data_IF_940819038155
#
_entry.id   IF_940819038155
#
_cell.length_a   1.000
_cell.length_b   1.000
_cell.length_c   1.000
_cell.angle_alpha   90.00
_cell.angle_beta   90.00
_cell.angle_gamma   90.00
#
_symmetry.space_group_name_H-M   'P 1'
#
loop_
_entity.id
_entity.type
_entity.pdbx_description
1 polymer ?
#
# COMPACT_ATOMS: atom_id res chain seq x y z
N UNK A 1 -12.19 -41.64 -59.08
CA UNK A 1 -11.24 -40.56 -58.77
C UNK A 1 -12.02 -39.01 -58.59
N UNK A 2 -12.84 -39.21 -57.80
CA UNK A 2 -13.58 -37.79 -57.23
C UNK A 2 -12.93 -36.90 -56.31
N UNK A 3 -12.00 -35.88 -56.05
CA UNK A 3 -11.90 -35.57 -54.55
C UNK A 3 -12.92 -34.81 -53.95
N UNK A 4 -13.87 -34.98 -52.82
CA UNK A 4 -14.34 -34.39 -51.77
C UNK A 4 -13.62 -33.20 -51.82
N UNK A 5 -13.49 -32.09 -52.28
CA UNK A 5 -13.74 -30.73 -51.64
C UNK A 5 -14.21 -30.39 -50.58
N UNK A 6 -13.39 -30.37 -49.24
CA UNK A 6 -14.20 -29.71 -47.84
C UNK A 6 -13.88 -28.06 -48.04
N UNK A 7 -15.29 -27.74 -47.23
CA UNK A 7 -15.35 -25.91 -47.46
C UNK A 7 -14.59 -25.32 -45.96
N UNK A 8 -14.29 -24.36 -46.68
CA UNK A 8 -13.25 -23.06 -46.16
C UNK A 8 -14.25 -23.03 -45.17
N UNK A 9 -13.67 -22.96 -43.49
CA UNK A 9 -14.30 -22.53 -42.30
C UNK A 9 -13.90 -20.84 -42.49
N UNK A 10 -14.47 -20.05 -42.71
CA UNK A 10 -14.59 -18.69 -42.44
C UNK A 10 -14.54 -18.76 -40.17
N UNK A 11 -13.28 -18.26 -40.66
CA UNK A 11 -12.84 -18.08 -39.23
C UNK A 11 -13.53 -16.80 -38.89
N UNK A 12 -14.21 -16.48 -38.05
CA UNK A 12 -14.71 -15.48 -36.68
C UNK A 12 -13.67 -14.40 -37.24
N UNK A 13 -13.05 -13.22 -37.19
CA UNK A 13 -12.03 -12.29 -36.44
C UNK A 13 -12.20 -12.67 -34.88
N UNK A 14 -10.94 -12.95 -34.53
CA UNK A 14 -11.08 -12.47 -33.18
C UNK A 14 -11.65 -11.54 -32.07
N UNK A 15 -12.29 -11.90 -31.07
CA UNK A 15 -12.60 -10.75 -30.67
C UNK A 15 -11.96 -9.76 -30.19
N UNK A 16 -12.67 -8.33 -30.04
CA UNK A 16 -11.87 -7.34 -30.18
C UNK A 16 -11.10 -7.10 -28.71
N UNK A 17 -9.66 -7.08 -28.62
CA UNK A 17 -9.64 -6.91 -26.95
C UNK A 17 -10.23 -5.99 -26.52
N UNK A 18 -10.76 -6.38 -25.14
CA UNK A 18 -11.45 -5.65 -24.44
C UNK A 18 -11.31 -4.36 -23.81
N UNK A 19 -12.07 -2.60 -23.89
CA UNK A 19 -11.45 -1.73 -24.02
C UNK A 19 -10.35 -1.60 -23.13
N UNK A 20 -8.89 -1.25 -22.80
CA UNK A 20 -8.08 -0.90 -21.76
C UNK A 20 -8.22 -0.06 -21.12
N UNK A 21 -8.69 -0.14 -19.83
CA UNK A 21 -9.38 1.43 -18.82
C UNK A 21 -7.81 1.36 -17.98
N UNK A 22 -7.69 2.75 -18.02
CA UNK A 22 -6.27 3.54 -17.73
C UNK A 22 -5.98 2.60 -16.04
N UNK A 23 -6.55 2.31 -15.48
CA UNK A 23 -6.10 1.22 -14.49
C UNK A 23 -5.46 -0.30 -14.91
N UNK A 24 -5.72 -0.62 -16.26
CA UNK A 24 -5.50 -1.69 -16.73
C UNK A 24 -3.84 -1.55 -17.17
N UNK A 25 -3.90 -0.19 -18.08
CA UNK A 25 -2.69 0.92 -18.23
C UNK A 25 -1.63 0.53 -17.54
N UNK A 26 -2.23 1.35 -16.83
CA UNK A 26 -1.47 2.05 -15.34
C UNK A 26 -1.06 0.41 -14.69
N UNK A 27 -1.40 -0.66 -14.60
CA UNK A 27 -1.17 -1.78 -14.12
C UNK A 27 -0.08 -2.48 -14.90
N UNK A 28 -0.20 -2.37 -16.17
CA UNK A 28 0.82 -2.88 -17.35
C UNK A 28 1.87 -2.40 -17.13
N UNK A 29 1.90 -1.52 -17.63
CA UNK A 29 3.22 -0.39 -17.40
C UNK A 29 4.54 -0.17 -15.86
N UNK A 30 3.42 -0.83 -14.50
CA UNK A 30 3.90 -0.85 -13.59
C UNK A 30 4.29 -1.95 -13.37
N UNK A 31 4.07 -3.04 -13.47
CA UNK A 31 3.82 -4.19 -12.91
C UNK A 31 5.77 -4.94 -12.76
N UNK A 32 6.39 -4.61 -13.41
CA UNK A 32 7.69 -4.50 -13.09
C UNK A 32 8.30 -4.31 -12.22
N UNK A 33 8.54 -2.93 -11.66
CA UNK A 33 8.65 -2.09 -10.85
C UNK A 33 8.11 -2.26 -9.21
N UNK A 34 7.00 -2.24 -9.58
CA UNK A 34 5.72 -2.47 -8.45
C UNK A 34 6.29 -4.14 -7.86
N UNK A 35 6.57 -5.13 -8.62
CA UNK A 35 6.89 -6.16 -7.63
C UNK A 35 8.54 -6.14 -7.29
N UNK A 36 9.27 -4.79 -7.73
CA UNK A 36 10.46 -4.92 -6.89
C UNK A 36 10.54 -3.99 -5.82
N UNK A 37 9.53 -2.77 -5.83
CA UNK A 37 9.27 -2.40 -4.76
C UNK A 37 8.44 -3.21 -3.18
N UNK A 38 7.58 -3.84 -3.89
CA UNK A 38 7.30 -4.95 -2.93
C UNK A 38 7.64 -5.76 -2.23
N UNK A 39 9.22 -6.13 -2.90
CA UNK A 39 10.14 -7.25 -2.66
C UNK A 39 10.76 -6.37 -1.47
N UNK A 40 11.31 -5.40 -2.22
CA UNK A 40 12.12 -4.43 -1.09
C UNK A 40 11.27 -4.16 0.57
N UNK A 41 9.91 -4.05 -0.02
CA UNK A 41 8.97 -3.25 1.47
C UNK A 41 8.88 -4.70 2.51
N UNK A 42 8.72 -5.43 1.65
CA UNK A 42 8.36 -7.09 2.17
C UNK A 42 9.36 -7.35 3.44
N UNK A 43 10.91 -6.99 2.61
CA UNK A 43 12.06 -7.41 3.14
C UNK A 43 12.38 -6.59 3.77
N UNK A 44 11.73 -5.31 4.59
CA UNK A 44 12.56 -4.64 5.03
C UNK A 44 11.44 -4.49 7.13
N UNK A 45 9.77 -4.83 6.24
CA UNK A 45 9.69 -4.57 7.27
C UNK A 45 9.85 -5.10 8.36
N UNK A 46 10.42 -6.54 8.89
CA UNK A 46 10.67 -7.01 9.64
C UNK A 46 11.58 -6.80 10.40
N UNK A 47 12.62 -5.40 9.74
CA UNK A 47 13.92 -4.78 10.16
C UNK A 47 13.48 -3.87 11.65
N UNK A 48 11.82 -3.25 10.87
CA UNK A 48 10.90 -2.17 11.69
C UNK A 48 9.99 -2.59 12.81
N UNK A 49 10.08 -3.62 13.21
CA UNK A 49 9.17 -4.48 14.27
C UNK A 49 9.88 -5.79 14.87
N UNK A 50 9.25 -5.75 16.13
CA UNK A 50 9.84 -7.12 16.86
C UNK A 50 9.72 -8.58 16.12
N UNK A 51 10.67 -9.01 16.65
CA UNK A 51 11.80 -9.29 17.59
C UNK A 51 12.84 -8.62 17.49
N UNK A 52 13.01 -8.06 16.00
CA UNK A 52 14.01 -7.20 15.41
C UNK A 52 14.74 -5.94 15.96
N UNK A 53 13.54 -5.24 15.71
CA UNK A 53 13.07 -3.78 16.17
C UNK A 53 12.69 -3.77 17.75
N UNK A 54 13.44 -2.99 19.16
CA UNK A 54 12.27 -3.11 20.03
C UNK A 54 12.20 -1.75 20.27
N UNK A 55 11.65 -0.95 19.46
CA UNK A 55 11.08 0.09 19.35
C UNK A 55 11.03 0.69 17.77
N UNK A 56 10.07 1.43 18.13
CA UNK A 56 9.12 2.15 16.62
C UNK A 56 9.61 2.77 15.93
N UNK A 57 11.05 3.63 16.19
CA UNK A 57 11.55 4.64 15.36
C UNK A 57 12.28 4.44 14.05
N UNK A 58 12.52 2.80 13.76
CA UNK A 58 12.58 2.45 12.25
C UNK A 58 11.57 2.50 11.63
N UNK A 59 10.51 2.44 11.69
CA UNK A 59 9.20 2.36 11.35
C UNK A 59 8.95 3.85 11.78
N UNK A 60 9.52 4.86 12.26
CA UNK A 60 9.08 6.20 11.90
C UNK A 60 9.59 6.96 10.90
N UNK A 61 10.71 6.27 11.13
CA UNK A 61 11.94 7.37 9.66
C UNK A 61 11.29 7.00 8.59
N UNK A 62 10.29 5.56 8.26
CA UNK A 62 9.85 5.06 7.22
C UNK A 62 8.64 5.81 7.14
N UNK A 63 8.08 5.98 7.66
CA UNK A 63 6.65 6.72 7.77
C UNK A 63 6.80 8.25 7.46
N UNK A 64 7.23 9.31 8.16
CA UNK A 64 8.13 10.40 7.73
C UNK A 64 8.37 10.39 6.43
N UNK A 65 9.09 10.04 6.23
CA UNK A 65 9.94 9.66 4.26
C UNK A 65 8.65 9.46 3.46
N UNK A 66 7.87 8.36 3.54
CA UNK A 66 7.03 8.07 2.27
C UNK A 66 5.10 8.87 2.94
N UNK A 67 5.68 9.63 3.67
CA UNK A 67 4.00 10.61 4.35
C UNK A 67 4.32 12.24 3.49
N UNK A 68 5.43 12.13 3.90
CA UNK A 68 5.91 13.36 2.55
C UNK A 68 5.22 12.73 1.45
N UNK A 69 4.86 12.08 0.60
CA UNK A 69 4.56 11.94 -0.91
C UNK A 69 3.53 11.98 -0.60
N UNK A 70 2.02 11.62 0.62
CA UNK A 70 1.11 12.05 0.75
C UNK A 70 0.69 13.83 1.00
N UNK A 71 1.14 14.04 2.01
CA UNK A 71 1.34 15.37 2.40
C UNK A 71 1.41 16.70 1.21
N UNK A 72 2.01 16.06 -0.31
CA UNK A 72 2.24 16.85 -0.74
C UNK A 72 1.33 16.78 -2.09
N UNK A 73 1.73 16.00 -2.18
CA UNK A 73 0.47 15.50 -3.56
C UNK A 73 -1.28 15.39 -3.27
N UNK A 74 -1.21 15.50 -1.91
CA UNK A 74 -3.00 15.58 -1.22
C UNK A 74 -3.12 17.29 -1.04
N UNK A 75 -2.08 18.05 -0.82
CA UNK A 75 -2.09 19.40 -1.02
C UNK A 75 -1.94 20.33 -2.16
N UNK A 76 -1.22 19.75 -3.25
CA UNK A 76 -1.76 19.84 -4.52
C UNK A 76 -3.05 19.65 -5.17
N UNK A 77 -3.83 18.70 -4.74
CA UNK A 77 -5.39 18.41 -5.57
C UNK A 77 -6.41 19.28 -4.48
N UNK A 78 -5.68 19.30 -3.06
CA UNK A 78 -6.69 20.54 -2.19
C UNK A 78 -6.89 22.08 -2.97
N UNK A 79 -5.30 22.18 -3.63
CA UNK A 79 -5.11 23.42 -4.04
C UNK A 79 -5.97 23.81 -5.82
N UNK A 80 -6.27 22.57 -5.86
CA UNK A 80 -6.59 22.38 -7.35
C UNK A 80 -8.61 22.31 -6.84
N UNK A 81 -9.38 21.79 -6.48
CA UNK A 81 -10.17 21.79 -5.61
C UNK A 81 -10.74 23.51 -5.76
N UNK A 82 -9.69 23.81 -4.45
CA UNK A 82 -10.03 25.26 -4.04
C UNK A 82 -10.16 26.29 -5.49
N UNK A 83 -9.02 26.12 -6.39
CA UNK A 83 -9.20 27.00 -7.86
C UNK A 83 -10.33 26.66 -8.29
N UNK A 84 -10.75 25.58 -8.54
CA UNK A 84 -12.25 24.92 -9.05
C UNK A 84 -13.83 25.63 -8.83
N UNK A 85 -13.42 25.95 -7.47
CA UNK A 85 -14.73 25.89 -6.11
C UNK A 85 -14.65 27.64 -6.79
N UNK A 86 -13.59 28.73 -7.49
CA UNK A 86 -13.61 29.91 -7.50
C UNK A 86 -13.47 30.27 -9.10
N UNK A 87 -13.76 29.11 -9.84
CA UNK A 87 -13.62 29.55 -11.00
C UNK A 87 -15.20 29.95 -11.80
N UNK A 88 -15.29 30.19 -12.66
CA UNK A 88 -16.57 31.05 -13.53
C UNK A 88 -17.27 29.34 -14.27
N UNK A 89 -18.70 29.21 -14.13
CA UNK A 89 -19.35 28.13 -14.26
C UNK A 89 -19.67 27.81 -15.75
N UNK A 90 -19.25 29.16 -16.66
CA UNK A 90 -19.20 28.98 -18.03
C UNK A 90 -18.38 28.30 -18.88
N UNK A 91 -17.04 28.61 -18.50
CA UNK A 91 -15.79 28.12 -18.90
C UNK A 91 -15.82 26.53 -18.93
N UNK A 92 -16.46 26.32 -20.56
CA UNK A 92 -16.77 24.35 -21.06
C UNK A 92 -14.94 24.37 -21.74
N UNK A 93 -14.36 24.89 -21.73
CA UNK A 93 -12.94 24.77 -22.20
C UNK A 93 -12.66 22.95 -21.52
N UNK A 94 -11.81 22.18 -22.29
CA UNK A 94 -11.06 21.24 -21.84
C UNK A 94 -10.62 20.57 -21.01
N UNK A 95 -9.65 21.84 -20.21
CA UNK A 95 -8.83 22.38 -19.11
C UNK A 95 -9.79 22.20 -17.61
N UNK A 96 -11.10 22.88 -17.74
CA UNK A 96 -12.05 23.15 -17.01
C UNK A 96 -12.43 21.91 -16.62
N UNK A 97 -13.03 21.64 -17.76
CA UNK A 97 -14.00 19.67 -17.62
C UNK A 97 -13.00 19.34 -16.96
N UNK A 98 -11.57 18.94 -17.12
CA UNK A 98 -10.42 17.90 -16.63
C UNK A 98 -10.87 18.04 -14.86
N UNK A 99 -10.41 19.85 -14.64
CA UNK A 99 -10.42 20.00 -13.80
C UNK A 99 -11.38 20.16 -12.80
N UNK A 100 -12.05 20.34 -13.26
CA UNK A 100 -13.88 19.81 -12.62
C UNK A 100 -14.43 18.46 -12.54
N UNK A 101 -13.88 17.31 -13.11
CA UNK A 101 -13.58 15.97 -12.57
C UNK A 101 -12.64 16.23 -11.55
N UNK A 102 -11.65 16.25 -11.60
CA UNK A 102 -10.46 15.58 -10.78
C UNK A 102 -10.95 16.18 -9.37
N UNK A 103 -11.81 16.98 -9.48
CA UNK A 103 -12.20 17.70 -8.24
C UNK A 103 -13.17 16.88 -7.31
N UNK A 104 -13.49 16.27 -8.40
CA UNK A 104 -14.99 15.36 -7.89
C UNK A 104 -14.52 14.09 -7.95
N UNK A 105 -13.40 13.14 -8.13
CA UNK A 105 -12.75 12.04 -7.99
C UNK A 105 -12.30 11.57 -6.60
N UNK A 106 -12.31 12.49 -6.24
CA UNK A 106 -11.76 12.31 -4.04
C UNK A 106 -13.39 12.05 -3.62
N UNK A 107 -13.01 10.92 -3.13
CA UNK A 107 -14.06 10.17 -2.16
C UNK A 107 -14.02 10.63 -0.70
N UNK A 108 -15.26 10.89 -0.02
CA UNK A 108 -15.12 11.06 1.44
C UNK A 108 -14.17 10.31 2.22
N UNK A 109 -13.14 10.73 2.70
CA UNK A 109 -12.51 9.90 3.68
C UNK A 109 -11.36 9.33 2.96
N UNK A 110 -10.92 9.44 1.80
CA UNK A 110 -9.80 9.09 1.04
C UNK A 110 -8.33 9.93 1.73
N UNK A 111 -8.45 11.11 1.74
CA UNK A 111 -6.95 11.72 2.33
C UNK A 111 -6.66 11.13 3.52
N UNK A 112 -5.16 10.87 3.41
CA UNK A 112 -4.20 10.04 4.63
C UNK A 112 -3.71 11.40 5.41
N UNK A 113 -3.14 12.37 4.89
CA UNK A 113 -2.59 13.56 5.61
C UNK A 113 -2.74 13.73 6.94
N UNK A 114 -3.83 13.89 7.36
CA UNK A 114 -4.03 14.27 9.02
C UNK A 114 -3.88 12.89 9.92
N UNK A 115 -3.86 12.13 9.61
CA UNK A 115 -3.66 10.53 9.96
C UNK A 115 -2.26 10.38 10.06
N UNK A 116 -1.26 10.66 8.76
CA UNK A 116 0.15 10.52 8.81
C UNK A 116 0.83 11.81 10.32
N UNK A 117 -0.26 12.87 10.02
CA UNK A 117 0.69 13.96 11.12
C UNK A 117 0.88 13.57 12.53
N UNK A 118 -0.87 13.04 12.68
CA UNK A 118 -1.00 12.64 14.22
C UNK A 118 -0.05 11.36 14.37
N UNK A 119 -0.10 10.46 13.74
CA UNK A 119 1.28 9.16 13.54
C UNK A 119 2.28 9.94 13.60
N UNK A 120 3.26 10.52 13.08
CA UNK A 120 4.09 11.19 13.39
C UNK A 120 4.37 12.06 14.58
N UNK A 121 3.70 12.71 14.94
CA UNK A 121 3.82 13.05 16.44
C UNK A 121 3.82 12.83 17.47
N UNK A 122 2.97 11.49 17.29
CA UNK A 122 2.64 10.34 18.60
C UNK A 122 4.39 9.68 18.00
N UNK A 123 4.89 9.15 17.13
CA UNK A 123 5.90 8.45 17.10
C UNK A 123 6.98 9.22 17.82
N UNK A 124 7.43 10.66 17.39
CA UNK A 124 8.40 11.61 18.06
C UNK A 124 8.58 11.77 19.21
N UNK A 125 6.80 11.69 19.93
CA UNK A 125 6.64 11.72 21.56
C UNK A 125 7.11 10.38 21.82
N UNK A 126 6.69 9.43 21.27
CA UNK A 126 7.35 8.10 22.34
C UNK A 126 8.58 7.40 22.18
N UNK A 127 8.73 7.93 20.78
CA UNK A 127 10.35 7.53 20.68
C UNK A 127 11.51 8.36 20.86
N UNK A 128 11.28 9.77 21.06
CA UNK A 128 12.59 10.80 21.68
C UNK A 128 12.98 11.07 20.19
N UNK A 129 13.19 10.50 18.83
CA UNK A 129 13.43 10.57 18.10
C UNK A 129 13.62 11.82 17.45
N UNK A 130 14.66 12.14 16.32
CA UNK A 130 14.42 13.73 15.49
C UNK A 130 14.09 13.00 14.22
N UNK A 131 13.11 12.61 13.62
CA UNK A 131 12.65 12.51 12.40
C UNK A 131 13.20 13.16 11.20
N UNK A 132 13.86 14.13 11.50
CA UNK A 132 14.09 15.34 10.54
C UNK A 132 15.19 15.07 10.35
N UNK A 133 16.27 14.79 11.22
CA UNK A 133 17.84 14.05 11.21
C UNK A 133 18.15 13.18 9.89
N UNK A 134 17.43 12.74 9.48
CA UNK A 134 17.20 11.35 8.19
C UNK A 134 17.05 12.66 6.86
N UNK A 135 17.73 13.38 6.59
CA UNK A 135 17.97 13.99 5.13
C UNK A 135 17.24 13.06 3.88
N UNK A 136 16.24 13.47 3.71
CA UNK A 136 16.25 12.27 2.40
C UNK A 136 16.08 12.97 1.03
N UNK A 137 17.16 13.81 0.39
CA UNK A 137 17.40 13.75 -0.73
C UNK A 137 16.16 13.85 -1.83
N UNK A 138 16.61 12.39 -2.07
CA UNK A 138 15.26 11.31 -3.12
C UNK A 138 14.20 12.01 -2.42
N UNK A 139 13.85 12.07 -1.25
CA UNK A 139 12.29 12.74 -1.30
C UNK A 139 11.96 14.00 -1.61
N UNK A 140 13.05 14.84 -1.42
CA UNK A 140 12.80 16.21 -1.69
C UNK A 140 12.87 15.97 -2.90
N UNK A 141 13.32 15.60 -3.96
CA UNK A 141 13.56 15.78 -5.14
C UNK A 141 12.33 15.50 -6.04
N UNK A 142 11.58 14.18 -5.36
CA UNK A 142 10.27 13.73 -5.31
C UNK A 142 9.19 14.60 -5.19
N UNK A 143 9.22 15.29 -4.01
CA UNK A 143 8.31 16.42 -3.31
C UNK A 143 8.15 17.46 -4.64
N UNK A 144 9.44 18.13 -5.31
CA UNK A 144 9.43 19.31 -5.65
C UNK A 144 9.37 19.07 -7.55
N UNK A 145 8.72 17.71 -7.94
CA UNK A 145 8.45 17.00 -8.98
C UNK A 145 7.54 17.01 -8.98
N UNK A 146 6.20 16.60 -7.65
CA UNK A 146 5.00 16.14 -7.42
C UNK A 146 4.68 17.54 -7.69
N UNK A 147 5.18 18.87 -7.13
CA UNK A 147 4.24 20.18 -7.03
C UNK A 147 4.36 20.61 -8.48
N UNK A 148 5.62 20.53 -9.33
CA UNK A 148 5.63 21.18 -10.46
C UNK A 148 5.06 20.17 -11.49
N UNK A 149 5.23 18.62 -11.71
CA UNK A 149 4.07 17.95 -12.69
C UNK A 149 2.47 17.89 -12.29
N UNK A 150 2.21 18.83 -10.92
CA UNK A 150 0.51 18.32 -10.86
C UNK A 150 -0.12 19.71 -10.94
N UNK A 151 1.25 20.79 -11.29
CA UNK A 151 0.41 22.07 -11.41
C UNK A 151 0.79 22.37 -13.30
N UNK A 152 1.61 21.75 -13.59
CA UNK A 152 1.79 21.86 -15.48
C UNK A 152 0.58 21.09 -15.99
N UNK A 153 0.55 20.18 -15.47
CA UNK A 153 -0.56 18.77 -16.27
C UNK A 153 -1.14 17.83 -14.61
N UNK A 154 -2.29 18.91 -14.50
CA UNK A 154 -3.61 18.57 -13.76
C UNK A 154 -3.92 16.86 -13.38
N UNK A 155 -4.04 16.49 -14.94
CA UNK A 155 -4.27 15.20 -14.85
C UNK A 155 -3.80 13.82 -13.97
N UNK A 156 -2.40 14.46 -14.17
CA UNK A 156 -0.97 13.34 -13.10
C UNK A 156 -1.30 12.63 -11.92
N UNK A 157 -2.39 14.32 -10.66
CA UNK A 157 -2.56 13.03 -9.59
C UNK A 157 -3.21 12.15 -9.63
N UNK A 158 -3.62 11.76 -11.08
CA UNK A 158 -4.56 10.01 -11.14
C UNK A 158 -3.41 8.81 -10.89
N UNK A 159 -2.00 9.54 -11.26
CA UNK A 159 -0.60 8.31 -10.86
C UNK A 159 -0.43 8.44 -9.61
N UNK A 160 -1.02 9.52 -8.62
CA UNK A 160 -0.49 9.40 -7.00
C UNK A 160 -1.27 8.90 -6.11
N UNK A 161 -2.70 9.51 -6.94
CA UNK A 161 -3.74 8.86 -6.21
C UNK A 161 -3.89 6.99 -6.10
N UNK A 162 -3.61 6.44 -7.22
CA UNK A 162 -3.48 5.54 -8.23
C UNK A 162 -2.51 4.49 -7.35
N UNK A 163 -1.15 4.98 -7.29
CA UNK A 163 -0.79 4.45 -6.41
C UNK A 163 -0.54 4.51 -5.16
N UNK A 164 -0.65 5.76 -4.32
CA UNK A 164 -0.29 5.74 -2.73
C UNK A 164 -1.56 4.98 -2.16
N UNK A 165 -2.83 5.72 -3.05
CA UNK A 165 -3.89 4.83 -2.32
C UNK A 165 -4.19 3.37 -2.39
N UNK A 166 -4.09 2.92 -3.52
CA UNK A 166 -4.42 1.44 -4.18
C UNK A 166 -3.36 0.58 -3.12
N UNK A 167 -2.22 1.28 -2.90
CA UNK A 167 -1.09 0.60 -1.89
C UNK A 167 -1.89 0.22 -1.04
N UNK A 168 -2.39 1.46 -0.23
CA UNK A 168 -3.24 0.91 1.54
C UNK A 168 -4.48 0.28 1.07
N UNK A 169 -4.72 0.14 0.28
CA UNK A 169 -5.97 -0.38 0.42
C UNK A 169 -5.96 -2.00 0.04
N UNK A 170 -4.80 -2.68 -0.62
CA UNK A 170 -4.55 -3.57 -1.21
C UNK A 170 -4.05 -4.45 -0.48
N UNK A 171 -2.19 -4.08 0.31
CA UNK A 171 -1.12 -4.74 1.08
C UNK A 171 -1.31 -4.03 2.25
N UNK A 172 -1.92 -2.80 2.77
CA UNK A 172 -1.89 -1.78 3.83
C UNK A 172 -2.13 -2.83 4.80
N UNK A 173 -3.72 -3.52 4.33
CA UNK A 173 -4.11 -4.20 5.33
C UNK A 173 -3.18 -5.58 6.03
N UNK A 174 -2.04 -5.68 4.81
CA UNK A 174 -1.47 -6.74 5.44
C UNK A 174 0.10 -5.90 6.72
N UNK A 175 -0.06 -5.09 5.92
CA UNK A 175 1.28 -4.40 6.62
C UNK A 175 0.21 -4.01 7.70
N UNK A 176 -0.47 -3.59 8.16
CA UNK A 176 -1.55 -3.01 9.27
C UNK A 176 -1.42 -4.53 10.53
N UNK A 177 -1.63 -5.59 9.94
CA UNK A 177 -1.81 -7.21 10.61
C UNK A 177 -0.23 -6.93 11.09
N UNK A 178 0.55 -6.72 10.59
CA UNK A 178 1.99 -7.31 11.12
C UNK A 178 2.22 -6.35 12.25
N UNK A 179 2.01 -4.82 12.12
CA UNK A 179 1.61 -3.96 12.95
C UNK A 179 1.10 -3.94 13.64
N UNK A 180 0.00 -4.41 14.05
CA UNK A 180 -0.83 -5.12 14.84
C UNK A 180 0.06 -6.25 16.12
N UNK A 181 0.30 -6.95 15.30
CA UNK A 181 1.20 -8.04 16.36
C UNK A 181 2.25 -7.79 16.54
N UNK A 182 2.71 -6.33 16.37
CA UNK A 182 3.92 -6.08 17.62
C UNK A 182 3.66 -6.28 18.84
N UNK A 183 2.17 -5.89 19.41
CA UNK A 183 1.85 -5.53 20.11
C UNK A 183 1.82 -4.12 21.34
N UNK A 184 0.93 -3.61 21.92
CA UNK A 184 0.54 -2.41 22.38
C UNK A 184 2.20 -1.86 23.14
N UNK A 185 2.43 -2.96 23.53
CA UNK A 185 4.28 -2.34 24.00
C UNK A 185 4.68 -1.65 23.53
N UNK A 186 4.95 -2.00 22.22
CA UNK A 186 5.80 -1.75 21.14
C UNK A 186 5.77 -0.25 20.63
N UNK A 187 4.81 -0.10 20.40
CA UNK A 187 4.32 1.38 20.38
C UNK A 187 3.98 2.43 21.71
N UNK A 188 4.44 1.89 22.85
CA UNK A 188 5.10 3.05 24.02
C UNK A 188 3.40 3.00 25.08
N UNK A 189 2.46 1.72 24.71
CA UNK A 189 1.54 1.97 25.66
C UNK A 189 1.86 0.56 26.56
N UNK A 190 2.25 1.94 27.59
CA UNK A 190 2.80 0.80 28.61
C UNK A 190 1.86 0.63 30.09
N UNK A 191 0.46 1.33 30.03
CA UNK A 191 -0.54 0.91 31.05
C UNK A 191 -1.62 0.23 30.97
N UNK A 192 -2.28 -0.85 31.39
CA UNK A 192 -3.48 -1.68 31.08
C UNK A 192 -4.68 -0.87 30.42
N UNK A 193 -4.94 0.17 31.52
CA UNK A 193 -5.46 1.21 31.20
C UNK A 193 -5.57 2.10 29.63
N UNK A 194 -4.40 2.02 29.19
CA UNK A 194 -4.42 2.72 27.85
C UNK A 194 -4.57 1.72 26.59
N UNK A 195 -4.09 0.06 27.06
CA UNK A 195 -4.71 -1.11 26.16
C UNK A 195 -5.73 -1.30 25.78
N UNK A 196 -7.25 -1.02 26.45
CA UNK A 196 -8.07 -1.01 26.29
C UNK A 196 -8.46 0.48 25.22
N UNK A 197 -7.57 1.74 25.60
CA UNK A 197 -7.36 2.44 24.48
C UNK A 197 -7.08 2.29 22.69
N UNK A 198 -5.87 1.56 23.25
CA UNK A 198 -5.84 1.27 21.70
C UNK A 198 -6.59 0.25 21.04
N UNK A 199 -7.08 0.68 20.16
CA UNK A 199 -8.34 -0.49 19.68
C UNK A 199 -7.90 -0.26 18.16
N UNK A 200 -8.06 -1.92 17.64
CA UNK A 200 -8.35 -2.31 16.64
C UNK A 200 -9.59 -2.70 15.89
N UNK A 201 -10.02 -2.20 14.75
CA UNK A 201 -11.57 -2.51 14.08
C UNK A 201 -12.28 -1.63 14.80
N UNK A 202 -11.89 -0.41 15.13
CA UNK A 202 -12.89 0.88 14.99
C UNK A 202 -13.08 2.07 16.24
N UNK A 203 -11.31 2.83 16.35
CA UNK A 203 -10.22 2.86 16.03
C UNK A 203 -9.70 4.01 17.28
N UNK A 204 -8.19 3.47 17.67
CA UNK A 204 -7.41 4.57 17.97
C UNK A 204 -6.18 3.42 18.00
N UNK A 205 -4.99 3.61 16.72
CA UNK A 205 -4.04 3.31 17.11
C UNK A 205 -2.49 4.09 16.56
N UNK A 206 -2.44 4.56 17.41
CA UNK A 206 -1.31 5.98 17.39
C UNK A 206 -0.23 5.70 17.22
N UNK A 207 -0.06 6.25 15.56
CA UNK A 207 1.75 5.65 15.68
C UNK A 207 1.26 5.34 14.07
N UNK A 208 0.28 4.48 13.58
CA UNK A 208 -0.04 3.43 12.29
C UNK A 208 -1.38 3.57 11.57
N UNK A 209 -2.00 4.89 11.92
CA UNK A 209 -3.33 5.15 11.85
C UNK A 209 -3.40 5.35 10.15
N UNK A 210 -2.06 6.15 9.26
CA UNK A 210 -2.12 5.75 8.41
C UNK A 210 -2.66 4.36 7.53
N UNK A 211 -2.86 3.40 7.71
CA UNK A 211 -3.24 2.25 7.15
C UNK A 211 -4.80 1.66 7.67
N UNK A 212 -5.40 3.18 8.30
CA UNK A 212 -6.31 2.36 9.41
C UNK A 212 -7.72 3.31 8.86
N UNK A 213 -8.70 2.61 8.42
CA UNK A 213 -9.49 3.43 7.36
C UNK A 213 -11.33 3.41 8.23
N UNK A 214 -11.42 4.77 8.59
CA UNK A 214 -13.26 4.46 9.17
C UNK A 214 -14.33 3.82 8.25
N UNK A 215 -14.87 3.53 9.62
CA UNK A 215 -15.89 2.61 9.14
C UNK A 215 -16.24 0.79 8.76
N UNK A 216 -17.39 0.49 8.70
CA UNK A 216 -17.68 -0.86 9.04
C UNK A 216 -16.77 -2.15 7.24
N UNK A 217 -16.33 -1.12 6.37
CA UNK A 217 -16.34 -1.59 5.25
C UNK A 217 -14.66 -1.63 5.13
N UNK A 218 -13.97 -0.70 5.98
CA UNK A 218 -12.74 -1.12 6.66
C UNK A 218 -11.37 -0.20 5.13
N UNK A 219 -12.40 1.15 4.27
CA UNK A 219 -11.72 1.49 3.25
C UNK A 219 -11.96 0.72 2.15
N UNK A 220 -12.69 -0.75 1.59
CA UNK A 220 -12.87 -1.25 0.76
C UNK A 220 -14.14 -0.29 0.03
N UNK A 221 -14.99 0.48 0.54
CA UNK A 221 -15.75 1.31 0.20
C UNK A 221 -15.49 2.88 -0.47
N UNK A 222 -14.35 3.30 0.13
CA UNK A 222 -13.27 4.60 -0.69
C UNK A 222 -12.99 3.61 -1.69
N UNK A 223 -12.53 2.83 -1.66
CA UNK A 223 -11.87 2.49 -2.89
C UNK A 223 -12.63 1.94 -4.11
N UNK A 224 -13.88 1.51 -3.70
CA UNK A 224 -14.71 1.12 -5.05
C UNK A 224 -15.47 2.70 -5.18
N UNK A 225 -15.53 3.45 -4.66
CA UNK A 225 -15.80 5.11 -4.97
C UNK A 225 -14.88 5.47 -5.93
N UNK A 226 -13.76 5.21 -5.17
CA UNK A 226 -12.70 6.20 -6.14
C UNK A 226 -12.58 5.07 -7.56
N UNK A 227 -12.74 4.48 -7.59
CA UNK A 227 -12.38 3.21 -8.85
C UNK A 227 -13.56 3.87 -9.61
N UNK A 228 -14.50 3.69 -9.44
CA UNK A 228 -16.07 4.23 -10.30
C UNK A 228 -16.42 5.62 -10.68
N UNK A 229 -15.59 6.66 -9.68
CA UNK A 229 -15.43 7.77 -9.97
C UNK A 229 -14.06 8.05 -11.77
N UNK A 230 -13.07 6.99 -11.18
CA UNK A 230 -11.84 6.64 -12.06
C UNK A 230 -12.74 6.72 -14.08
N UNK A 231 -13.44 5.10 -13.82
CA UNK A 231 -13.89 4.87 -14.88
C UNK A 231 -15.29 5.84 -15.93
N UNK A 232 -15.61 6.84 -14.89
CA UNK A 232 -16.62 8.15 -15.59
C UNK A 232 -15.52 8.68 -16.43
N UNK A 233 -14.53 8.54 -16.19
CA UNK A 233 -13.59 10.17 -16.64
C UNK A 233 -12.51 9.24 -18.07
N UNK A 234 -12.79 8.05 -18.68
CA UNK A 234 -11.86 7.52 -19.32
C UNK A 234 -12.54 8.46 -20.35
N UNK A 235 -13.55 8.40 -20.64
CA UNK A 235 -13.65 9.32 -22.03
C UNK A 235 -13.50 10.81 -21.91
N UNK A 236 -13.10 11.22 -21.05
CA UNK A 236 -12.60 12.83 -21.00
C UNK A 236 -11.08 12.68 -20.94
N UNK A 237 -10.85 11.68 -20.63
CA UNK A 237 -8.66 12.15 -21.08
C UNK A 237 -8.47 11.67 -22.27
N UNK A 238 -7.57 12.89 -23.29
CA UNK A 238 -7.33 13.01 -24.19
C UNK A 238 -5.77 11.24 -24.41
N UNK A 239 -5.36 10.64 -25.37
CA UNK A 239 -4.40 9.91 -25.18
C UNK A 239 -3.14 10.38 -24.76
N UNK A 240 -2.81 11.38 -25.08
CA UNK A 240 -2.12 12.27 -24.70
C UNK A 240 -1.89 12.42 -23.07
N UNK A 241 -2.70 12.90 -22.47
CA UNK A 241 -3.09 13.06 -20.96
C UNK A 241 -2.78 11.49 -20.56
N UNK A 242 -3.57 10.09 -21.06
CA UNK A 242 -3.53 9.11 -20.43
C UNK A 242 -1.33 8.47 -20.59
N UNK A 243 -1.36 8.47 -21.36
CA UNK A 243 0.26 8.33 -21.67
C UNK A 243 1.10 8.81 -20.46
N UNK A 244 0.85 10.84 -20.24
CA UNK A 244 1.10 11.35 -19.30
C UNK A 244 1.17 10.30 -17.73
N UNK A 245 -0.02 10.02 -17.22
CA UNK A 245 -0.75 9.51 -16.71
C UNK A 245 0.19 7.85 -16.12
N UNK A 246 0.17 7.54 -17.21
CA UNK A 246 0.45 5.89 -16.96
C UNK A 246 2.99 6.17 -17.01
N UNK A 247 3.32 7.35 -17.63
CA UNK A 247 4.55 7.35 -17.48
C UNK A 247 4.92 8.33 -15.87
N UNK A 248 4.34 9.32 -15.77
CA UNK A 248 4.67 9.46 -14.33
C UNK A 248 4.38 8.07 -13.30
N UNK A 249 3.13 7.67 -13.50
CA UNK A 249 3.37 6.12 -12.54
C UNK A 249 4.48 5.78 -12.55
N UNK A 250 5.14 4.80 -13.92
CA UNK A 250 6.20 4.32 -13.57
C UNK A 250 7.19 5.22 -13.16
N UNK A 251 7.64 6.45 -13.06
CA UNK A 251 8.24 7.41 -12.07
C UNK A 251 8.41 7.73 -10.82
N UNK A 252 6.73 7.70 -10.34
CA UNK A 252 6.58 7.79 -8.76
C UNK A 252 7.03 5.95 -8.48
N UNK A 253 6.81 5.44 -9.12
CA UNK A 253 7.25 3.94 -8.39
C UNK A 253 9.10 3.86 -8.47
N UNK A 254 10.19 4.19 -9.55
CA UNK A 254 11.16 4.19 -9.83
C UNK A 254 11.71 5.23 -8.75
N UNK A 255 11.18 6.47 -8.10
CA UNK A 255 11.17 7.21 -7.10
C UNK A 255 11.01 6.53 -6.18
N UNK A 256 10.23 5.66 -5.32
CA UNK A 256 9.71 4.85 -4.71
C UNK A 256 10.91 3.98 -4.37
N UNK A 257 11.83 3.54 -5.21
CA UNK A 257 12.52 2.34 -4.81
C UNK A 257 13.54 2.98 -4.68
N UNK A 258 14.23 3.93 -5.12
CA UNK A 258 14.96 4.75 -4.64
C UNK A 258 14.75 5.36 -3.44
N UNK A 259 14.09 5.83 -3.07
CA UNK A 259 13.79 6.16 -1.47
C UNK A 259 14.05 5.57 -0.68
N UNK A 260 13.34 4.03 -0.56
CA UNK A 260 13.77 3.29 0.29
C UNK A 260 15.47 2.64 0.38
N UNK A 261 16.13 2.72 -1.20
CA UNK A 261 17.51 2.36 -0.85
C UNK A 261 18.30 3.32 -0.55
N UNK A 262 17.85 4.73 -0.56
CA UNK A 262 18.22 5.78 0.33
C UNK A 262 18.51 5.72 1.87
N UNK A 263 17.01 5.23 2.06
CA UNK A 263 16.84 5.47 3.73
C UNK A 263 17.88 4.19 4.29
N UNK A 264 17.78 2.84 2.98
CA UNK A 264 18.76 1.96 4.14
C UNK A 264 20.25 2.05 4.03
N UNK A 265 20.64 3.40 3.15
CA UNK A 265 22.08 3.92 3.38
C UNK A 265 22.42 4.88 4.73
N UNK A 266 21.09 5.93 4.80
CA UNK A 266 20.92 6.55 5.80
C UNK A 266 21.17 5.90 7.09
N UNK A 267 20.23 4.58 7.33
CA UNK A 267 19.79 4.48 8.52
C UNK A 267 20.81 3.15 8.65
N UNK A 268 21.55 2.97 7.65
CA UNK A 268 22.99 1.84 7.80
C UNK A 268 21.91 0.11 7.81
N UNK A 269 21.16 0.04 7.37
CA UNK A 269 20.29 -1.20 7.40
C UNK A 269 21.06 -2.50 7.28
N UNK A 270 21.09 -3.34 8.11
CA UNK A 270 21.80 -4.49 8.47
C UNK A 270 21.17 -5.24 6.41
N UNK A 271 22.16 -5.26 5.36
CA UNK A 271 21.61 -5.77 4.38
C UNK A 271 21.81 -7.28 4.28
N UNK A 272 22.58 -8.17 5.13
CA UNK A 272 22.90 -9.39 5.57
C UNK A 272 21.70 -9.99 6.41
N UNK A 273 21.37 -9.38 7.73
CA UNK A 273 20.20 -9.81 8.13
C UNK A 273 18.42 -9.63 7.21
N UNK A 274 18.67 -9.14 6.26
CA UNK A 274 17.44 -8.98 5.27
C UNK A 274 17.63 -10.28 4.31
N UNK A 275 18.65 -10.32 4.11
CA UNK A 275 18.83 -11.61 3.04
C UNK A 275 19.33 -12.91 3.96
N UNK A 276 18.93 -13.01 5.24
CA UNK A 276 19.21 -14.44 6.07
C UNK A 276 17.68 -14.22 6.61
N UNK A 277 17.15 -13.42 7.16
CA UNK A 277 15.78 -13.28 7.01
C UNK A 277 14.73 -13.67 6.02
N UNK A 278 15.02 -13.14 4.62
CA UNK A 278 13.98 -13.80 3.39
C UNK A 278 14.79 -15.36 3.50
N UNK A 279 16.05 -15.84 3.12
CA UNK A 279 16.08 -17.06 2.56
C UNK A 279 15.14 -17.93 4.25
N UNK A 280 15.18 -17.45 5.62
CA UNK A 280 14.65 -18.70 6.47
C UNK A 280 13.04 -19.03 6.14
N UNK A 281 12.60 -17.61 5.70
CA UNK A 281 11.50 -17.48 4.87
C UNK A 281 10.91 -18.55 3.85
N UNK A 282 11.80 -18.86 3.05
CA UNK A 282 12.10 -19.10 1.56
C UNK A 282 11.99 -21.27 2.26
N UNK A 283 12.98 -21.52 3.25
CA UNK A 283 13.17 -22.61 3.86
C UNK A 283 11.84 -23.53 4.19
N UNK A 284 11.09 -22.78 5.06
CA UNK A 284 10.02 -23.11 5.68
C UNK A 284 8.55 -23.70 4.86
N UNK A 285 8.83 -23.61 3.66
CA UNK A 285 7.17 -23.52 2.26
C UNK A 285 7.13 -24.52 2.06
N UNK A 286 7.33 -25.35 2.18
CA UNK A 286 7.24 -27.25 1.13
C UNK A 286 6.68 -28.00 2.15
N UNK A 287 6.19 -28.07 3.57
CA UNK A 287 5.32 -29.08 4.08
C UNK A 287 3.94 -28.52 4.88
N UNK A 288 3.12 -28.99 3.40
CA UNK A 288 1.80 -29.34 3.60
C UNK A 288 1.04 -29.46 4.81
N UNK A 289 -0.79 -29.40 5.39
CA UNK A 289 -0.85 -29.81 6.25
C UNK A 289 -3.01 -29.24 6.14
N UNK A 290 -3.38 -29.38 6.08
CA UNK A 290 -4.20 -29.69 6.45
C UNK A 290 -4.93 -30.25 8.09
N UNK A 291 -5.59 -28.87 8.22
CA UNK A 291 -6.16 -29.60 9.66
C UNK A 291 -7.46 -28.47 9.80
N UNK A 292 -8.64 -28.93 10.64
CA UNK A 292 -10.32 -28.34 10.88
C UNK A 292 -9.94 -27.68 12.23
N UNK A 293 -10.59 -26.79 12.81
CA UNK A 293 -10.65 -26.24 13.90
C UNK A 293 -11.23 -26.78 14.99
N UNK A 294 -10.87 -27.24 16.28
CA UNK A 294 -11.30 -27.74 17.43
C UNK A 294 -11.21 -26.50 18.13
N UNK A 295 -12.44 -25.95 18.46
CA UNK A 295 -12.54 -25.14 19.89
C UNK A 295 -12.25 -25.72 21.34
N UNK A 296 -11.88 -25.24 22.34
CA UNK A 296 -10.72 -26.00 23.15
C UNK A 296 -11.86 -25.52 24.46
N UNK A 297 -12.05 -25.83 25.39
CA UNK A 297 -12.80 -25.79 26.65
C UNK A 297 -11.46 -25.66 27.85
N UNK A 298 -11.69 -24.67 28.75
CA UNK A 298 -10.96 -24.54 29.73
C UNK A 298 -10.62 -26.17 30.64
N UNK A 299 -9.65 -26.37 31.22
CA UNK A 299 -9.50 -27.22 32.28
C UNK A 299 -8.73 -26.54 33.49
N UNK A 300 -8.52 -27.03 34.91
CA UNK A 300 -7.76 -26.86 36.02
C UNK A 300 -6.70 -28.03 36.39
N UNK A 301 -5.74 -27.58 37.21
CA UNK A 301 -4.43 -27.71 37.49
C UNK A 301 -4.53 -29.13 37.75
N UNK A 302 -3.19 -29.98 37.32
CA UNK A 302 -2.19 -30.52 39.05
C UNK A 302 -1.24 -30.96 38.28
N UNK A 303 -0.01 -31.35 38.66
CA UNK A 303 1.03 -32.19 39.07
C UNK A 303 2.54 -32.43 38.59
N UNK A 304 3.47 -31.80 39.03
CA UNK A 304 5.19 -32.29 38.77
C UNK A 304 5.42 -33.36 38.49
N UNK A 305 6.48 -33.55 37.52
CA UNK A 305 7.77 -34.00 37.78
C UNK A 305 8.76 -33.19 36.70
N UNK A 306 10.07 -32.96 37.42
CA UNK A 306 11.41 -32.68 36.56
C UNK A 306 12.16 -33.71 35.77
N UNK A 307 12.45 -32.95 34.42
CA UNK A 307 13.76 -33.33 33.81
C UNK A 307 14.09 -31.94 33.45
N UNK A 308 15.05 -31.21 33.46
CA UNK A 308 16.00 -30.31 32.35
C UNK A 308 17.28 -31.03 32.20
N UNK A 309 17.69 -31.17 30.77
CA UNK A 309 18.65 -29.79 30.90
C UNK A 309 18.73 -29.63 29.04
N UNK A 310 19.11 -28.09 28.97
CA UNK A 310 19.20 -27.16 27.91
C UNK A 310 18.75 -27.49 27.00
N UNK A 311 18.40 -25.69 26.43
CA UNK A 311 18.65 -24.91 25.70
C UNK A 311 18.58 -25.11 24.46
N UNK A 312 17.46 -25.19 23.36
CA UNK A 312 17.07 -24.57 22.49
C UNK A 312 15.07 -25.29 22.51
N UNK A 313 14.35 -24.29 21.85
CA UNK A 313 13.12 -24.53 21.69
C UNK A 313 11.68 -23.65 22.24
N UNK A 314 12.00 -22.84 22.32
CA UNK A 314 10.98 -21.69 22.81
C UNK A 314 11.14 -20.70 21.36
N UNK A 315 9.96 -20.15 21.23
CA UNK A 315 10.08 -19.01 19.90
C UNK A 315 10.35 -19.77 18.80
N UNK A 316 9.49 -20.42 18.33
CA UNK A 316 9.33 -21.15 16.55
C UNK A 316 7.55 -21.32 16.43
N UNK A 317 6.68 -19.58 16.54
CA UNK A 317 5.66 -19.89 16.21
C UNK A 317 5.51 -18.66 16.15
N UNK A 318 5.18 -17.45 14.32
CA UNK A 318 4.30 -17.91 13.66
C UNK A 318 5.15 -17.67 12.05
N UNK A 319 5.15 -19.04 11.25
CA UNK A 319 4.93 -18.97 10.22
C UNK A 319 4.55 -20.03 9.47
N UNK A 320 3.61 -19.32 9.16
CA UNK A 320 2.55 -20.56 7.59
C UNK A 320 1.11 -19.55 7.27
N UNK A 321 1.77 -18.88 5.64
CA UNK A 321 0.84 -17.92 5.16
C UNK A 321 2.09 -17.12 3.73
N UNK A 322 3.04 -17.63 3.54
CA UNK A 322 4.22 -17.20 2.98
C UNK A 322 3.89 -16.87 1.45
N UNK A 323 3.38 -17.84 0.93
CA UNK A 323 3.56 -17.23 -1.07
C UNK A 323 1.97 -17.52 -1.73
N UNK A 324 0.58 -17.82 -0.98
CA UNK A 324 -0.82 -17.38 -1.85
C UNK A 324 -0.84 -15.60 -1.87
N UNK A 325 -0.79 -14.96 -0.56
CA UNK A 325 -1.31 -13.63 -0.62
C UNK A 325 -0.68 -12.40 -1.66
N UNK A 326 0.98 -12.54 -1.62
CA UNK A 326 1.57 -12.08 -2.44
C UNK A 326 0.98 -12.08 -3.77
N UNK A 327 0.75 -13.36 -4.22
CA UNK A 327 0.34 -13.66 -5.72
C UNK A 327 -0.75 -13.24 -5.42
N UNK A 328 -1.88 -13.77 -4.61
CA UNK A 328 -3.00 -13.72 -5.20
C UNK A 328 -3.78 -12.04 -4.60
N UNK A 329 -2.81 -11.17 -4.14
CA UNK A 329 -2.75 -9.50 -4.12
C UNK A 329 -2.41 -9.20 -5.20
N UNK A 330 -1.42 -9.72 -6.19
CA UNK A 330 -1.03 -9.35 -7.35
C UNK A 330 -1.94 -10.14 -8.42
N UNK A 331 -2.70 -11.18 -8.11
CA UNK A 331 -3.88 -11.69 -8.70
C UNK A 331 -4.96 -11.15 -8.66
N UNK A 332 -5.55 -10.62 -7.97
CA UNK A 332 -6.52 -10.06 -7.61
C UNK A 332 -6.18 -8.34 -7.81
N UNK A 333 -4.94 -8.09 -7.99
CA UNK A 333 -4.75 -7.09 -8.78
C UNK A 333 -4.54 -6.76 -9.69
N UNK A 334 -4.21 -8.08 -10.50
CA UNK A 334 -4.54 -8.35 -12.23
C UNK A 334 -5.85 -8.52 -12.95
N UNK A 335 -6.74 -9.34 -12.13
CA UNK A 335 -7.54 -10.22 -12.36
C UNK A 335 -9.34 -9.74 -11.25
N UNK A 336 -9.21 -8.83 -10.71
CA UNK A 336 -10.36 -8.61 -8.96
C UNK A 336 -11.54 -8.06 -9.84
N UNK A 337 -11.58 -7.72 -10.71
CA UNK A 337 -13.06 -7.07 -11.01
C UNK A 337 -13.63 -7.97 -12.72
N UNK A 338 -12.97 -9.03 -13.04
CA UNK A 338 -13.33 -10.08 -14.41
C UNK A 338 -14.20 -11.25 -13.88
N UNK A 339 -14.36 -11.12 -12.59
CA UNK A 339 -14.97 -12.40 -11.88
C UNK A 339 -16.72 -12.40 -11.15
N UNK A 340 -17.51 -11.11 -11.95
CA UNK A 340 -19.02 -10.49 -11.63
C UNK A 340 -19.43 -10.37 -12.85
N UNK A 341 -20.03 -11.66 -13.56
CA UNK A 341 -21.21 -11.21 -13.99
C UNK A 341 -21.70 -12.85 -13.99
#
# INVERSE_FOLDING_TARGET
>A
MASLHTPTQLLSPPPSPAPQNLSTEINTATRSVHARLNKLIISRLPLALPPVAITPEAYAHGINTFGDVYLVFENCWRVLIAEVDKSDVDDSSHDNRLRRWLSQLVPPGLWRSDAIKKDLEYLETITGADLEAVTNAQIRTLTEHIYRQTRDKPHVLIAYAWIMYMAIFSGGRWIREQLTNSGPEFWGVNHESDKMEYWVHGTLRPGFTLFCFSGARDGEDIKADFKTRLEEAEELLTAHERQDVVNEAQYIFEQCVAVVEDLDKQLKTDLELVKSLAARGAEHGTADLKTTPTRAALPQQAAMENAEPKSANFIRAIVVAFFAFAFYQSYRWQYGDLERD
#
